data_IF_959367673709
#
_entry.id   IF_959367673709
#
_cell.length_a   1.000
_cell.length_b   1.000
_cell.length_c   1.000
_cell.angle_alpha   90.00
_cell.angle_beta   90.00
_cell.angle_gamma   90.00
#
_symmetry.space_group_name_H-M   'P 1'
#
loop_
_entity.id
_entity.type
_entity.pdbx_description
1 polymer ?
#
# COMPACT_ATOMS: atom_id res chain seq x y z
N UNK A 1 5.27 -26.74 14.39
CA UNK A 1 4.18 -25.71 15.40
C UNK A 1 2.90 -26.14 15.12
N UNK A 2 2.13 -26.11 15.73
CA UNK A 2 0.58 -25.68 15.94
C UNK A 2 0.23 -24.94 14.74
N UNK A 3 -0.92 -24.92 14.20
CA UNK A 3 -1.53 -24.40 13.27
C UNK A 3 -2.12 -23.36 13.35
N UNK A 4 -1.59 -21.96 13.13
CA UNK A 4 -2.64 -20.62 13.60
C UNK A 4 -4.20 -20.98 12.79
N UNK A 5 -5.07 -20.82 14.21
CA UNK A 5 -6.74 -20.70 13.52
C UNK A 5 -7.75 -19.71 13.21
N UNK A 6 -7.18 -19.12 14.61
CA UNK A 6 -7.50 -17.51 14.54
C UNK A 6 -6.94 -16.48 14.52
N UNK A 7 -7.47 -16.03 13.54
CA UNK A 7 -7.04 -14.56 13.28
C UNK A 7 -7.99 -13.38 12.80
N UNK A 8 -7.35 -12.30 13.33
CA UNK A 8 -7.81 -11.04 13.08
C UNK A 8 -7.53 -10.07 12.05
N UNK A 9 -8.35 -9.95 11.31
CA UNK A 9 -7.81 -8.38 10.59
C UNK A 9 -8.25 -6.94 10.89
N UNK A 10 -7.13 -6.45 10.96
CA UNK A 10 -7.19 -4.84 11.40
C UNK A 10 -7.27 -3.93 9.93
N UNK A 11 -8.27 -3.74 9.76
CA UNK A 11 -8.37 -2.85 8.66
C UNK A 11 -9.01 -4.19 7.22
N UNK A 12 -10.01 -3.62 6.90
CA UNK A 12 -11.29 -4.21 6.27
C UNK A 12 -11.55 -3.65 4.74
N UNK A 13 -10.76 -2.99 3.97
CA UNK A 13 -10.59 -2.25 2.70
C UNK A 13 -9.98 -3.65 1.94
N UNK A 14 -9.23 -3.08 0.33
CA UNK A 14 -8.88 -3.67 -0.72
C UNK A 14 -8.02 -4.68 -0.27
N UNK A 15 -6.86 -4.67 0.71
CA UNK A 15 -5.93 -5.45 1.33
C UNK A 15 -6.79 -6.96 2.70
N UNK A 16 -7.32 -6.13 3.07
CA UNK A 16 -7.84 -7.14 4.27
C UNK A 16 -9.02 -8.07 3.61
N UNK A 17 -9.96 -7.49 2.89
CA UNK A 17 -10.98 -8.55 1.85
C UNK A 17 -10.53 -9.25 1.04
N UNK A 18 -9.05 -9.22 0.74
CA UNK A 18 -8.70 -10.14 -0.06
C UNK A 18 -7.78 -10.57 0.13
N UNK A 19 -7.83 -10.34 1.78
CA UNK A 19 -6.84 -11.82 2.55
C UNK A 19 -8.26 -12.40 2.74
N UNK A 20 -9.02 -11.61 3.63
CA UNK A 20 -9.79 -12.89 3.88
C UNK A 20 -10.86 -13.90 3.09
N UNK A 21 -10.53 -13.59 1.91
CA UNK A 21 -11.02 -14.44 0.76
C UNK A 21 -10.31 -15.70 0.84
N UNK A 22 -8.63 -15.29 0.83
CA UNK A 22 -8.01 -16.41 0.55
C UNK A 22 -7.72 -16.91 1.90
N UNK A 23 -7.67 -16.59 3.19
CA UNK A 23 -7.50 -17.16 4.58
C UNK A 23 -8.62 -17.99 4.18
N UNK A 24 -10.24 -17.52 4.36
CA UNK A 24 -10.78 -18.61 4.36
C UNK A 24 -11.29 -19.70 3.52
N UNK A 25 -10.50 -20.05 2.55
CA UNK A 25 -10.10 -21.46 1.88
C UNK A 25 -9.57 -22.39 2.83
N UNK A 26 -9.07 -22.27 3.82
CA UNK A 26 -8.49 -23.52 4.71
C UNK A 26 -9.19 -23.67 5.90
N UNK A 27 -9.75 -24.68 5.73
CA UNK A 27 -10.67 -25.52 6.80
C UNK A 27 -10.89 -25.09 8.24
N UNK A 28 -10.22 -24.86 8.91
CA UNK A 28 -9.52 -24.64 10.31
C UNK A 28 -9.68 -23.36 11.07
N UNK A 29 -9.51 -21.92 10.15
CA UNK A 29 -9.62 -21.07 9.95
C UNK A 29 -10.59 -20.38 10.37
N UNK A 30 -10.72 -19.33 11.52
CA UNK A 30 -11.04 -18.35 12.10
C UNK A 30 -11.11 -17.47 12.11
N UNK A 31 -12.13 -16.38 11.22
CA UNK A 31 -11.48 -14.71 11.04
C UNK A 31 -12.58 -14.07 11.28
N UNK A 32 -11.81 -13.15 12.32
CA UNK A 32 -12.19 -12.03 12.54
C UNK A 32 -11.78 -10.70 12.01
N UNK A 33 -12.60 -9.51 12.09
CA UNK A 33 -12.31 -8.17 12.00
C UNK A 33 -12.72 -6.96 12.40
N UNK A 34 -11.76 -5.88 12.59
CA UNK A 34 -12.39 -4.87 12.69
C UNK A 34 -11.85 -3.53 11.58
N UNK A 35 -12.66 -2.56 11.21
CA UNK A 35 -12.52 -1.63 10.45
C UNK A 35 -12.97 -0.22 11.32
N UNK A 36 -12.61 1.13 11.45
CA UNK A 36 -13.16 2.38 12.12
C UNK A 36 -14.61 2.49 11.61
N UNK A 37 -14.43 2.33 10.12
CA UNK A 37 -15.37 2.19 8.69
C UNK A 37 -16.93 1.52 9.57
N UNK A 38 -16.71 0.32 9.84
CA UNK A 38 -17.91 -0.51 10.29
C UNK A 38 -18.89 0.32 10.63
N UNK A 39 -20.35 0.05 10.67
CA UNK A 39 -21.22 0.69 10.39
C UNK A 39 -21.13 2.07 10.22
N UNK A 40 -20.34 2.48 9.36
CA UNK A 40 -20.60 3.68 8.47
C UNK A 40 -21.47 3.31 7.23
N UNK A 41 -22.91 3.79 6.51
CA UNK A 41 -23.25 3.07 5.74
C UNK A 41 -22.66 3.79 4.14
N UNK A 42 -22.13 3.48 3.50
CA UNK A 42 -21.60 3.46 1.93
C UNK A 42 -19.83 2.89 1.93
N UNK A 43 -19.44 3.07 3.01
CA UNK A 43 -17.82 3.04 3.74
C UNK A 43 -17.67 1.64 2.71
N UNK A 44 -16.52 1.89 2.15
CA UNK A 44 -15.89 0.52 1.33
C UNK A 44 -15.79 -0.72 2.49
N UNK A 45 -15.68 -0.29 3.36
CA UNK A 45 -15.31 -1.51 4.64
C UNK A 45 -16.76 -2.68 5.14
N UNK A 46 -17.53 -1.03 5.27
CA UNK A 46 -19.26 -1.97 5.57
C UNK A 46 -19.48 -2.94 4.31
N UNK A 47 -19.28 -2.41 3.29
CA UNK A 47 -19.62 -3.35 1.66
C UNK A 47 -18.68 -4.25 1.72
N UNK A 48 -17.61 -3.95 1.93
CA UNK A 48 -16.83 -5.43 1.87
C UNK A 48 -17.12 -6.60 3.00
N UNK A 49 -17.44 -6.19 4.20
CA UNK A 49 -17.99 -6.88 5.83
C UNK A 49 -19.34 -7.89 4.80
N UNK A 50 -19.91 -7.25 4.13
CA UNK A 50 -21.30 -7.28 3.67
C UNK A 50 -21.71 -9.16 2.81
N UNK A 51 -20.07 -8.90 2.03
CA UNK A 51 -19.95 -9.66 0.85
C UNK A 51 -19.18 -10.78 1.39
N UNK A 52 -18.88 -10.76 2.70
CA UNK A 52 -17.32 -11.87 2.97
C UNK A 52 -18.03 -12.29 4.63
N UNK A 53 -19.52 -13.47 4.48
CA UNK A 53 -20.00 -13.70 5.42
C UNK A 53 -19.35 -14.72 6.17
N UNK A 54 -18.19 -15.44 5.87
CA UNK A 54 -16.84 -16.02 6.89
C UNK A 54 -16.28 -15.40 7.82
N UNK A 55 -16.62 -13.74 8.16
CA UNK A 55 -15.47 -13.15 8.90
C UNK A 55 -16.80 -12.44 9.82
N UNK A 56 -16.45 -12.52 11.04
CA UNK A 56 -17.09 -11.96 12.22
C UNK A 56 -16.52 -10.54 12.18
N UNK A 57 -17.60 -9.24 11.90
CA UNK A 57 -16.86 -8.38 12.06
C UNK A 57 -17.22 -7.53 13.61
N UNK A 58 -16.55 -7.30 14.05
CA UNK A 58 -16.81 -6.35 15.41
C UNK A 58 -16.98 -4.83 15.10
N UNK A 59 -17.22 -4.48 16.13
CA UNK A 59 -17.19 -2.53 16.45
C UNK A 59 -16.40 -2.49 17.28
N UNK A 60 -15.29 -3.19 18.09
CA UNK A 60 -14.26 -2.73 18.72
C UNK A 60 -13.35 -3.48 18.60
N UNK A 61 -11.84 -2.71 18.47
CA UNK A 61 -11.31 -3.59 17.86
C UNK A 61 -10.29 -4.97 18.84
N UNK A 62 -10.52 -4.29 20.44
CA UNK A 62 -10.55 -5.40 21.75
C UNK A 62 -11.16 -6.46 21.18
N UNK A 63 -12.26 -6.44 20.89
CA UNK A 63 -13.36 -7.66 20.81
C UNK A 63 -12.56 -8.75 19.82
N UNK A 64 -12.29 -7.93 18.70
CA UNK A 64 -12.22 -8.37 17.39
C UNK A 64 -10.67 -9.68 17.90
N UNK A 65 -9.95 -8.94 18.79
CA UNK A 65 -8.46 -9.73 18.63
C UNK A 65 -8.07 -10.61 19.81
N UNK A 66 -9.46 -10.46 20.63
CA UNK A 66 -9.23 -11.06 21.98
C UNK A 66 -8.97 -12.87 21.95
N UNK A 67 -8.98 -12.87 20.89
CA UNK A 67 -8.80 -14.87 21.01
C UNK A 67 -7.66 -14.81 19.88
N UNK A 68 -7.17 -13.88 19.26
CA UNK A 68 -6.40 -14.10 18.17
C UNK A 68 -4.89 -14.37 18.27
N UNK A 69 -4.70 -15.84 17.54
CA UNK A 69 -3.10 -16.33 17.46
C UNK A 69 -2.55 -15.64 16.43
N UNK A 70 -3.02 -14.67 15.88
CA UNK A 70 -2.21 -13.95 14.56
C UNK A 70 -3.76 -12.64 14.02
N UNK A 71 -2.78 -11.75 14.43
CA UNK A 71 -3.33 -10.19 14.16
C UNK A 71 -2.51 -9.78 12.96
N UNK A 72 -3.54 -9.30 11.25
CA UNK A 72 -2.77 -8.86 9.89
C UNK A 72 -3.27 -7.21 10.17
N UNK A 73 -2.53 -6.53 10.60
CA UNK A 73 -2.83 -5.49 9.98
C UNK A 73 -2.73 -4.64 8.58
N UNK A 74 -3.84 -4.13 7.92
CA UNK A 74 -3.81 -3.83 6.59
C UNK A 74 -4.20 -2.40 6.50
N UNK A 75 -4.11 -1.34 7.27
CA UNK A 75 -4.56 -0.19 7.67
C UNK A 75 -4.25 1.03 6.48
N UNK A 76 -4.83 2.10 6.22
CA UNK A 76 -3.43 3.34 5.59
C UNK A 76 -2.40 3.39 6.58
N UNK A 77 -1.80 3.90 5.95
CA UNK A 77 -0.50 4.60 6.77
C UNK A 77 -0.73 5.46 7.97
N UNK A 78 -1.53 6.88 8.03
CA UNK A 78 -1.70 7.72 8.93
C UNK A 78 -2.62 6.88 10.11
N UNK A 79 -3.10 5.42 10.25
CA UNK A 79 -3.61 5.02 11.12
C UNK A 79 -2.91 3.91 11.42
N UNK A 80 -1.61 3.37 11.13
CA UNK A 80 -0.64 2.14 11.58
C UNK A 80 -0.52 1.72 12.93
N UNK A 81 0.16 3.00 13.56
CA UNK A 81 0.04 3.12 14.96
C UNK A 81 -0.93 3.34 16.33
N UNK A 82 -2.02 3.87 15.38
CA UNK A 82 -3.70 3.76 15.72
C UNK A 82 -3.49 2.36 16.11
N UNK A 83 -3.87 2.02 15.04
CA UNK A 83 -4.87 0.43 14.86
C UNK A 83 -4.02 -0.27 15.72
N UNK A 84 -2.50 -0.45 16.10
CA UNK A 84 -1.85 -1.43 17.16
C UNK A 84 -2.62 -0.68 18.38
N UNK A 85 -2.19 0.38 18.74
CA UNK A 85 -3.00 1.06 19.81
C UNK A 85 -4.22 0.29 20.42
N UNK A 86 -4.98 0.55 20.04
CA UNK A 86 -6.29 0.38 20.21
C UNK A 86 -6.67 -1.19 20.26
N UNK A 87 -5.43 -2.04 19.74
CA UNK A 87 -5.37 -3.38 20.31
C UNK A 87 -4.41 -3.88 21.47
N UNK A 88 -3.78 -3.34 21.83
CA UNK A 88 -2.51 -3.86 22.92
C UNK A 88 -3.10 -3.96 24.10
N UNK A 89 -4.36 -3.50 24.69
CA UNK A 89 -4.60 -3.73 25.92
C UNK A 89 -5.45 -5.26 26.16
N UNK A 90 -5.94 -5.88 24.93
CA UNK A 90 -6.69 -7.18 24.45
C UNK A 90 -5.97 -7.87 23.69
N UNK A 91 -4.38 -7.97 23.06
CA UNK A 91 -4.06 -8.61 22.23
C UNK A 91 -3.67 -9.93 23.26
N UNK A 92 -3.99 -11.12 23.07
CA UNK A 92 -3.48 -12.73 23.54
C UNK A 92 -1.88 -12.64 23.91
N UNK A 93 -1.26 -12.32 24.86
CA UNK A 93 0.25 -12.76 24.73
C UNK A 93 0.17 -13.77 24.06
N UNK A 94 1.75 -13.78 23.62
CA UNK A 94 2.61 -14.57 22.68
C UNK A 94 1.78 -14.16 21.23
N UNK A 95 0.65 -13.85 21.22
CA UNK A 95 0.67 -14.18 19.83
C UNK A 95 0.66 -13.41 18.49
N UNK A 96 1.21 -13.36 17.37
CA UNK A 96 1.42 -12.89 16.07
C UNK A 96 1.06 -11.51 15.57
N UNK A 97 1.67 -10.53 15.43
CA UNK A 97 0.76 -9.28 14.91
C UNK A 97 1.69 -9.04 13.61
N UNK A 98 1.28 -9.56 12.63
CA UNK A 98 1.63 -9.43 10.99
C UNK A 98 0.96 -7.90 10.79
N UNK A 99 2.74 -6.83 10.59
CA UNK A 99 2.00 -5.35 9.97
C UNK A 99 2.44 -5.29 8.54
N UNK A 100 1.09 -4.99 7.42
CA UNK A 100 1.44 -5.52 6.42
C UNK A 100 1.23 -3.81 5.63
N UNK A 101 1.48 -2.90 6.46
CA UNK A 101 1.59 -1.25 6.26
C UNK A 101 2.09 -0.70 5.78
N UNK A 102 2.17 0.50 4.93
CA UNK A 102 3.14 0.94 3.79
C UNK A 102 3.65 2.06 4.82
N UNK A 103 4.24 2.33 5.81
CA UNK A 103 5.08 3.11 6.50
C UNK A 103 6.58 3.19 6.43
N UNK A 104 6.90 4.94 7.32
CA UNK A 104 8.73 4.56 7.31
C UNK A 104 8.54 3.91 8.27
N UNK A 105 10.14 3.32 8.38
CA UNK A 105 11.14 2.59 8.94
C UNK A 105 10.61 2.57 11.01
N UNK A 106 10.25 3.94 11.24
CA UNK A 106 10.39 4.85 12.22
C UNK A 106 9.08 4.49 12.89
N UNK A 107 7.99 4.44 12.10
CA UNK A 107 6.59 4.25 12.50
C UNK A 107 6.39 2.47 12.92
N UNK A 108 7.01 1.82 11.81
CA UNK A 108 7.03 0.22 12.19
C UNK A 108 7.79 0.01 13.40
N UNK A 109 8.69 0.87 13.55
CA UNK A 109 9.85 0.79 15.20
C UNK A 109 9.06 1.11 16.64
N UNK A 110 8.00 2.08 16.07
CA UNK A 110 6.98 2.34 17.06
C UNK A 110 6.10 1.59 17.06
N UNK A 111 5.25 1.17 16.80
CA UNK A 111 4.33 0.13 16.41
C UNK A 111 4.95 -1.40 16.84
N UNK A 112 6.12 -2.08 16.32
CA UNK A 112 6.97 -3.10 17.41
C UNK A 112 6.87 -3.11 18.67
N UNK A 113 7.16 -1.53 19.14
CA UNK A 113 7.33 -1.01 21.01
C UNK A 113 5.76 -1.80 21.35
N UNK A 114 4.69 -0.92 20.76
CA UNK A 114 3.54 -0.92 21.04
C UNK A 114 3.05 -2.68 21.32
N UNK A 115 3.39 -3.83 20.12
CA UNK A 115 3.24 -4.53 20.63
C UNK A 115 3.52 -5.70 21.45
N UNK A 116 5.11 -5.40 21.44
CA UNK A 116 6.12 -6.40 22.19
C UNK A 116 6.11 -5.61 24.08
N UNK A 117 5.38 -4.63 24.07
CA UNK A 117 5.13 -4.40 25.51
C UNK A 117 3.86 -4.78 25.35
N UNK A 118 3.05 -5.21 24.44
CA UNK A 118 1.85 -5.65 25.35
C UNK A 118 2.14 -7.28 25.37
N UNK A 119 2.98 -7.84 24.68
CA UNK A 119 3.67 -9.19 25.07
C UNK A 119 3.01 -10.05 23.56
N UNK A 120 2.99 -9.15 22.48
CA UNK A 120 2.76 -9.67 21.42
C UNK A 120 3.95 -10.08 20.66
N UNK A 121 4.25 -10.75 19.64
CA UNK A 121 5.71 -11.07 18.65
C UNK A 121 5.05 -10.02 17.28
N UNK A 122 5.64 -9.02 16.99
CA UNK A 122 5.38 -8.10 16.05
C UNK A 122 6.40 -8.66 15.02
N UNK A 123 6.11 -8.68 13.88
CA UNK A 123 6.61 -8.86 12.66
C UNK A 123 6.33 -7.40 11.54
N UNK A 124 7.25 -7.51 10.87
CA UNK A 124 7.61 -6.14 9.83
C UNK A 124 6.98 -6.78 8.60
N UNK A 125 6.05 -6.70 7.82
CA UNK A 125 5.81 -6.81 6.68
C UNK A 125 5.92 -5.61 5.83
N UNK A 126 6.46 -6.18 4.64
CA UNK A 126 6.70 -4.76 3.43
C UNK A 126 6.26 -5.81 2.13
N UNK A 127 5.13 -5.56 1.40
CA UNK A 127 3.83 -6.35 0.05
C UNK A 127 4.99 -5.22 -0.80
N UNK A 128 5.96 -6.33 -1.74
CA UNK A 128 6.97 -5.21 -2.94
C UNK A 128 6.00 -5.66 -4.17
N UNK A 129 4.50 -5.64 -4.37
CA UNK A 129 3.86 -5.52 -5.59
C UNK A 129 2.54 -5.04 -5.12
N UNK A 130 1.63 -4.53 -5.90
CA UNK A 130 -0.05 -4.49 -5.93
C UNK A 130 -0.50 -5.64 -5.15
N UNK A 131 -1.26 -5.72 -4.68
CA UNK A 131 -1.66 -7.00 -3.97
C UNK A 131 -2.29 -7.56 -5.07
N UNK A 132 -3.09 -7.36 -6.16
CA UNK A 132 -3.49 -8.08 -7.38
C UNK A 132 -2.49 -8.15 -8.60
N UNK A 133 -2.47 -8.48 -9.45
CA UNK A 133 -3.28 -10.29 -9.20
C UNK A 133 -2.75 -11.15 -8.29
N UNK A 134 -1.19 -11.17 -7.74
CA UNK A 134 -1.06 -11.94 -6.80
C UNK A 134 -1.35 -12.36 -5.63
N UNK A 135 -2.25 -11.44 -4.45
CA UNK A 135 -3.18 -11.27 -3.95
C UNK A 135 -1.94 -12.22 -2.76
N UNK A 136 -2.48 -12.66 -1.62
CA UNK A 136 -1.53 -13.37 -0.65
C UNK A 136 0.13 -14.01 -1.14
N UNK A 137 -0.09 -14.45 -2.39
CA UNK A 137 1.29 -15.01 -3.19
C UNK A 137 2.53 -13.72 -3.85
N UNK A 138 1.83 -12.32 -2.73
CA UNK A 138 2.77 -11.41 -3.66
C UNK A 138 4.54 -11.27 -2.85
N UNK A 139 4.91 -11.13 -3.73
CA UNK A 139 6.32 -10.65 -2.36
C UNK A 139 6.03 -9.69 -1.16
N UNK A 140 6.97 -10.48 -0.32
CA UNK A 140 6.35 -10.14 1.10
C UNK A 140 8.10 -10.10 1.80
N UNK A 141 8.67 -8.94 2.29
CA UNK A 141 10.10 -8.66 3.01
C UNK A 141 9.74 -8.98 4.23
N UNK A 142 10.14 -9.45 5.47
CA UNK A 142 9.52 -9.68 6.31
C UNK A 142 10.63 -9.33 7.70
N UNK A 143 10.60 -8.42 8.41
CA UNK A 143 11.73 -8.17 9.45
C UNK A 143 11.26 -8.05 10.44
N UNK A 144 12.32 -8.04 11.43
CA UNK A 144 12.07 -8.20 13.06
C UNK A 144 12.63 -9.45 14.10
N UNK A 145 12.70 -9.28 14.97
CA UNK A 145 12.93 -10.29 15.53
C UNK A 145 12.86 -11.75 15.39
N UNK A 146 11.10 -11.76 14.91
CA UNK A 146 10.18 -12.55 14.97
C UNK A 146 10.03 -12.94 13.47
N UNK A 147 10.32 -12.46 12.89
CA UNK A 147 10.44 -12.68 10.90
C UNK A 147 10.90 -13.89 10.39
N UNK A 148 11.71 -14.13 10.97
CA UNK A 148 12.90 -15.90 9.82
C UNK A 148 11.38 -17.20 10.63
N UNK A 149 10.44 -17.37 12.15
CA UNK A 149 10.24 -18.03 12.61
C UNK A 149 8.69 -18.03 11.86
N UNK A 150 8.57 -16.54 11.44
CA UNK A 150 6.57 -16.31 10.55
C UNK A 150 7.22 -16.67 9.11
N UNK A 151 8.00 -16.63 8.55
CA UNK A 151 7.89 -17.23 6.97
C UNK A 151 7.08 -18.40 7.32
N UNK A 152 7.91 -19.74 7.82
CA UNK A 152 6.94 -21.11 7.83
C UNK A 152 5.03 -20.94 8.11
N UNK A 153 5.04 -19.93 9.17
CA UNK A 153 3.68 -19.95 9.44
C UNK A 153 2.92 -19.29 8.07
N UNK A 154 3.77 -18.10 7.56
CA UNK A 154 2.96 -17.45 6.84
C UNK A 154 2.56 -18.59 5.35
N UNK A 155 3.64 -19.25 5.17
CA UNK A 155 3.93 -19.98 4.16
C UNK A 155 3.01 -21.19 4.15
N UNK A 156 2.35 -21.67 5.32
CA UNK A 156 1.63 -22.63 5.30
C UNK A 156 -0.31 -21.93 5.74
N UNK A 157 -0.47 -20.67 5.60
CA UNK A 157 -1.62 -19.92 5.54
C UNK A 157 -1.37 -19.16 3.69
N UNK A 158 -0.95 -20.02 2.94
CA UNK A 158 -0.62 -19.62 1.81
C UNK A 158 0.15 -18.25 1.31
N UNK A 159 0.96 -17.55 2.19
CA UNK A 159 1.75 -16.67 1.84
C UNK A 159 2.86 -16.87 0.93
N UNK A 160 2.80 -17.58 -0.13
CA UNK A 160 4.30 -18.13 -0.78
C UNK A 160 5.26 -17.35 -0.85
N UNK A 161 4.97 -15.87 -1.39
CA UNK A 161 5.70 -14.66 -1.51
C UNK A 161 6.66 -14.63 -0.42
N UNK A 162 6.31 -14.69 0.95
CA UNK A 162 7.12 -14.60 1.91
C UNK A 162 8.18 -14.60 2.03
N UNK A 163 9.61 -14.00 2.77
CA UNK A 163 10.74 -13.91 2.78
C UNK A 163 11.27 -13.16 3.60
N UNK A 164 12.54 -13.62 4.84
CA UNK A 164 12.89 -13.17 5.76
C UNK A 164 13.98 -11.89 5.05
N UNK A 165 13.85 -10.88 6.12
CA UNK A 165 14.50 -9.70 5.22
C UNK A 165 16.08 -9.52 6.17
N UNK A 166 15.49 -9.42 7.36
CA UNK A 166 16.09 -8.67 8.79
C UNK A 166 15.76 -9.08 9.99
N UNK A 167 17.36 -9.22 10.98
CA UNK A 167 16.41 -9.09 12.58
C UNK A 167 15.62 -7.93 12.67
N UNK A 168 16.01 -6.70 12.27
CA UNK A 168 16.16 -5.47 12.68
C UNK A 168 14.81 -5.06 12.51
N UNK A 169 13.63 -4.31 12.90
CA UNK A 169 12.47 -3.89 12.69
C UNK A 169 12.54 -2.89 11.67
N UNK A 170 12.55 -2.56 10.80
CA UNK A 170 12.61 -1.27 9.17
C UNK A 170 12.80 -0.82 8.66
N UNK A 171 14.21 -2.59 8.49
CA UNK A 171 14.52 -2.94 7.14
C UNK A 171 13.82 -3.12 6.08
N UNK A 172 12.95 -4.13 6.08
CA UNK A 172 11.93 -4.18 5.22
C UNK A 172 11.07 -2.92 4.41
N UNK A 173 10.89 -2.10 5.51
CA UNK A 173 10.15 -0.88 4.71
C UNK A 173 10.68 0.17 4.37
N UNK A 174 12.20 0.33 4.91
CA UNK A 174 13.15 1.18 4.11
C UNK A 174 13.80 1.08 2.91
N UNK A 175 14.03 -0.50 2.34
CA UNK A 175 13.60 -1.21 1.22
C UNK A 175 12.76 -0.72 0.23
N UNK A 176 11.34 -0.90 0.53
CA UNK A 176 10.03 -0.69 0.24
C UNK A 176 10.15 0.79 0.03
N UNK A 177 10.47 1.56 0.99
CA UNK A 177 10.62 3.57 0.28
C UNK A 177 11.27 3.82 -0.32
N UNK A 178 12.31 3.30 -0.40
CA UNK A 178 13.82 3.56 -1.29
C UNK A 178 13.20 3.48 -2.47
N UNK A 179 12.88 2.11 -2.92
CA UNK A 179 11.83 1.64 -3.89
C UNK A 179 11.06 2.47 -4.68
N UNK A 180 10.21 3.14 -3.84
CA UNK A 180 9.34 3.36 -3.79
C UNK A 180 9.53 5.13 -4.17
N UNK A 181 10.55 5.53 -4.09
CA UNK A 181 10.82 7.10 -4.04
C UNK A 181 11.15 7.20 -5.89
N UNK A 182 12.28 5.73 -6.86
CA UNK A 182 12.05 5.74 -7.67
C UNK A 182 11.13 5.51 -8.45
N UNK A 183 10.30 4.42 -8.04
CA UNK A 183 8.51 3.80 -9.26
C UNK A 183 7.86 5.01 -9.20
N UNK A 184 7.47 5.49 -8.27
CA UNK A 184 6.45 6.64 -7.55
C UNK A 184 7.29 8.26 -8.75
N UNK A 185 8.63 8.50 -8.45
CA UNK A 185 8.97 9.39 -9.16
C UNK A 185 8.89 9.27 -10.23
N UNK A 186 9.42 8.35 -10.86
CA UNK A 186 9.45 7.84 -12.33
C UNK A 186 8.02 8.09 -13.01
N UNK A 187 7.02 7.72 -12.52
CA UNK A 187 5.57 8.18 -12.68
C UNK A 187 5.02 8.96 -12.75
N UNK A 188 5.56 10.03 -11.76
CA UNK A 188 5.33 11.78 -11.80
C UNK A 188 6.19 12.25 -12.95
N UNK A 189 7.19 11.85 -13.02
CA UNK A 189 8.15 12.66 -14.05
C UNK A 189 7.48 12.53 -15.51
N UNK A 190 7.29 11.15 -15.67
CA UNK A 190 6.63 10.70 -16.77
C UNK A 190 5.44 11.58 -17.48
N UNK A 191 4.54 11.82 -15.89
CA UNK A 191 3.23 12.59 -16.46
C UNK A 191 3.37 13.63 -16.34
N UNK A 192 4.15 14.45 -15.71
CA UNK A 192 4.45 15.86 -16.44
C UNK A 192 5.42 16.39 -18.02
N UNK A 193 6.56 15.28 -17.93
CA UNK A 193 7.10 15.58 -19.25
C UNK A 193 6.61 15.35 -20.84
N UNK A 194 5.46 14.21 -20.31
CA UNK A 194 4.88 14.09 -21.80
C UNK A 194 2.82 14.53 -21.84
N UNK A 195 2.80 15.13 -20.52
CA UNK A 195 1.53 16.50 -20.45
C UNK A 195 2.60 17.51 -21.61
N UNK A 196 3.84 17.92 -21.03
CA UNK A 196 4.12 18.94 -21.54
C UNK A 196 4.74 18.85 -23.12
N UNK A 197 5.88 17.67 -23.51
CA UNK A 197 6.14 17.07 -24.72
C UNK A 197 4.54 17.12 -25.84
N UNK A 198 3.43 16.85 -25.06
CA UNK A 198 2.15 16.65 -25.90
C UNK A 198 1.74 18.56 -26.03
N UNK A 199 1.69 19.34 -25.05
CA UNK A 199 1.46 20.17 -25.09
C UNK A 199 2.08 21.10 -26.71
N UNK A 200 3.28 20.73 -26.51
CA UNK A 200 4.15 21.26 -27.86
C UNK A 200 4.33 20.08 -28.90
N UNK A 201 3.65 19.33 -29.21
CA UNK A 201 3.51 18.48 -30.22
C UNK A 201 4.86 17.51 -30.25
N UNK A 202 5.28 17.15 -29.42
CA UNK A 202 6.99 16.94 -29.67
C UNK A 202 6.99 15.02 -28.82
N UNK A 203 5.52 14.56 -28.11
CA UNK A 203 6.07 13.72 -27.51
C UNK A 203 6.89 12.19 -28.03
N UNK A 204 6.98 12.27 -29.50
CA UNK A 204 7.02 11.12 -29.84
C UNK A 204 8.33 11.09 -29.96
N UNK A 205 9.12 12.39 -30.39
CA UNK A 205 10.54 12.42 -30.28
C UNK A 205 11.00 12.71 -29.39
N UNK A 206 10.31 12.90 -28.10
CA UNK A 206 10.88 12.74 -26.55
C UNK A 206 10.88 10.93 -26.22
N UNK A 207 10.15 10.41 -26.05
CA UNK A 207 10.03 8.67 -26.63
C UNK A 207 10.67 8.18 -27.62
N UNK A 208 11.34 8.84 -28.34
CA UNK A 208 12.02 7.94 -28.99
C UNK A 208 13.69 8.20 -28.40
N UNK A 209 13.85 9.60 -27.90
CA UNK A 209 15.05 9.45 -27.65
C UNK A 209 15.27 8.97 -26.14
N UNK A 210 14.45 8.60 -25.37
CA UNK A 210 14.62 7.74 -23.98
C UNK A 210 14.82 6.54 -23.94
N UNK A 211 14.96 5.97 -25.73
CA UNK A 211 15.65 4.70 -25.68
C UNK A 211 16.86 4.71 -25.45
N UNK A 212 17.77 5.95 -25.72
CA UNK A 212 19.06 5.52 -25.92
C UNK A 212 19.56 5.54 -24.36
N UNK A 213 18.95 5.68 -23.54
CA UNK A 213 19.08 5.75 -21.92
C UNK A 213 18.34 4.80 -21.10
N UNK A 214 17.13 4.58 -21.59
CA UNK A 214 16.24 3.52 -20.92
C UNK A 214 15.88 2.64 -22.23
N UNK A 215 16.60 1.90 -22.68
CA UNK A 215 16.09 0.74 -23.77
C UNK A 215 14.57 -0.08 -23.15
N UNK A 216 13.32 0.09 -23.60
CA UNK A 216 12.57 -0.32 -23.40
C UNK A 216 11.35 -0.69 -24.84
N UNK A 217 11.09 -1.97 -24.98
CA UNK A 217 10.18 -2.18 -26.04
C UNK A 217 9.25 -1.49 -26.53
N UNK A 218 8.32 -0.79 -25.36
CA UNK A 218 7.29 -0.36 -25.66
C UNK A 218 7.53 0.87 -25.02
N UNK A 219 7.69 2.06 -25.21
CA UNK A 219 7.70 3.79 -24.08
C UNK A 219 6.16 4.23 -24.18
N UNK A 220 5.46 4.23 -25.39
CA UNK A 220 4.07 4.75 -25.36
C UNK A 220 3.35 3.84 -24.06
N UNK A 221 3.18 2.60 -24.19
CA UNK A 221 2.34 1.08 -23.05
C UNK A 221 2.90 1.72 -22.29
N UNK A 222 4.52 1.92 -21.90
CA UNK A 222 4.84 2.18 -20.16
C UNK A 222 4.84 3.14 -20.30
N UNK A 223 4.76 4.00 -20.39
CA UNK A 223 4.46 5.93 -19.86
C UNK A 223 2.66 5.72 -20.04
N UNK A 224 1.63 5.46 -20.62
CA UNK A 224 0.23 5.40 -20.04
C UNK A 224 -0.05 4.20 -19.08
N UNK A 225 0.25 2.88 -18.73
CA UNK A 225 0.80 2.37 -18.07
C UNK A 225 0.92 3.05 -16.38
N UNK A 226 2.13 3.78 -16.58
CA UNK A 226 2.60 4.84 -15.11
C UNK A 226 1.93 6.34 -15.06
N UNK A 227 1.06 6.89 -16.05
CA UNK A 227 0.32 7.70 -15.75
C UNK A 227 -1.54 7.43 -15.25
N UNK A 228 -1.63 6.10 -15.81
CA UNK A 228 -2.89 5.33 -15.38
C UNK A 228 -2.82 4.82 -14.22
N UNK A 229 -1.50 4.54 -13.32
CA UNK A 229 -1.69 4.35 -12.21
C UNK A 229 -1.97 5.34 -11.10
N UNK A 230 -0.93 6.79 -11.31
CA UNK A 230 -0.64 8.16 -10.92
C UNK A 230 -2.63 8.74 -11.11
N UNK A 231 -3.80 8.59 -11.78
CA UNK A 231 -4.62 8.74 -11.87
C UNK A 231 -5.36 8.17 -11.15
N UNK A 232 -5.36 6.64 -11.52
CA UNK A 232 -6.49 5.80 -10.47
C UNK A 232 -6.28 5.78 -9.13
N UNK A 233 -4.68 5.71 -8.66
CA UNK A 233 -4.48 5.94 -6.80
C UNK A 233 -3.92 6.70 -6.32
N UNK A 234 -3.73 7.53 -6.88
CA UNK A 234 -2.50 8.88 -6.79
C UNK A 234 -3.19 9.32 -4.97
N UNK A 235 -3.98 9.48 -4.38
CA UNK A 235 -4.08 10.09 -3.48
C UNK A 235 -3.59 8.95 -1.99
N UNK A 236 -3.70 7.66 -2.48
CA UNK A 236 -3.32 6.88 -1.78
C UNK A 236 -1.69 6.48 -1.65
N UNK A 237 -1.13 6.86 -3.10
CA UNK A 237 0.76 7.19 -3.65
C UNK A 237 1.19 8.05 -3.19
N UNK A 238 0.08 9.11 -2.72
CA UNK A 238 1.02 10.81 -2.39
C UNK A 238 1.17 10.24 -0.90
N UNK A 239 0.17 9.59 0.18
CA UNK A 239 0.48 9.19 1.44
C UNK A 239 1.79 8.55 1.80
N UNK A 240 1.75 7.28 0.95
CA UNK A 240 2.90 6.50 0.87
C UNK A 240 4.36 6.89 0.59
N UNK A 241 4.50 8.12 -0.15
CA UNK A 241 5.55 8.73 -0.63
C UNK A 241 5.93 9.45 0.17
N UNK A 242 4.71 10.39 1.33
CA UNK A 242 5.17 11.66 2.60
C UNK A 242 6.32 10.26 3.17
N UNK A 243 5.30 9.17 3.48
CA UNK A 243 6.05 8.03 4.34
C UNK A 243 7.60 7.55 3.15
N UNK A 244 7.76 7.42 2.44
CA UNK A 244 8.83 7.68 1.80
C UNK A 244 9.97 8.67 2.16
N UNK A 245 9.24 10.30 2.12
CA UNK A 245 10.31 11.17 2.64
C UNK A 245 10.94 11.36 3.83
N UNK A 246 9.64 11.19 4.69
CA UNK A 246 10.40 10.61 6.30
C UNK A 246 11.19 9.73 6.31
N UNK A 247 11.59 8.59 5.52
CA UNK A 247 12.70 7.95 5.38
C UNK A 247 13.77 8.64 4.67
N UNK A 248 13.39 9.14 3.45
CA UNK A 248 14.66 9.68 2.84
C UNK A 248 15.58 10.83 4.12
N UNK A 249 14.89 11.30 5.02
CA UNK A 249 14.73 13.04 5.97
C UNK A 249 15.64 12.27 6.96
N UNK A 250 15.03 10.79 7.73
CA UNK A 250 16.13 9.98 8.35
C UNK A 250 17.41 9.42 8.23
N UNK A 251 17.54 9.18 6.54
CA UNK A 251 18.85 9.49 6.81
C UNK A 251 20.22 10.47 6.34
N UNK A 252 19.32 11.60 6.51
CA UNK A 252 19.94 12.96 6.32
C UNK A 252 20.32 13.56 5.55
N UNK A 253 19.20 13.62 4.66
CA UNK A 253 19.05 13.90 3.29
C UNK A 253 17.59 14.95 3.02
N UNK A 254 17.47 15.76 2.39
CA UNK A 254 16.39 16.71 2.00
C UNK A 254 15.61 15.86 1.44
N UNK A 255 14.33 15.73 1.55
CA UNK A 255 13.45 14.92 0.55
C UNK A 255 12.50 15.33 -0.43
N UNK A 256 13.34 16.34 -1.10
CA UNK A 256 12.81 17.24 -2.27
C UNK A 256 11.88 16.35 -3.39
N UNK A 257 12.72 15.22 -3.38
CA UNK A 257 12.37 14.65 -5.16
C UNK A 257 10.81 13.49 -4.20
N UNK A 258 11.05 13.36 -3.33
CA UNK A 258 9.67 12.44 -2.68
C UNK A 258 8.59 13.54 -1.99
N UNK A 259 8.86 14.69 -1.70
CA UNK A 259 7.96 15.45 -1.63
C UNK A 259 7.05 16.01 -2.87
N UNK A 260 7.51 16.63 -3.88
CA UNK A 260 7.61 16.79 -5.37
C UNK A 260 6.57 15.92 -5.98
N UNK A 261 7.07 14.13 -5.72
CA UNK A 261 6.50 13.22 -5.94
C UNK A 261 4.93 12.92 -5.33
N UNK A 262 5.40 13.42 -3.91
CA UNK A 262 3.73 13.56 -3.26
C UNK A 262 2.77 14.45 -3.67
N UNK A 263 3.21 15.21 -4.28
CA UNK A 263 2.22 16.86 -4.58
C UNK A 263 1.47 16.68 -5.85
N UNK A 264 2.31 15.69 -6.97
CA UNK A 264 2.12 15.41 -8.04
C UNK A 264 1.13 14.11 -8.30
N UNK A 265 1.79 13.24 -7.38
CA UNK A 265 0.53 12.27 -6.99
C UNK A 265 -0.80 12.79 -6.56
N UNK A 266 -0.74 13.23 -5.88
CA UNK A 266 -2.08 13.91 -5.15
C UNK A 266 -3.06 14.32 -6.00
N UNK A 267 -2.05 15.55 -6.91
CA UNK A 267 -2.47 16.36 -8.41
C UNK A 267 -3.59 15.23 -9.13
N UNK A 268 -3.14 14.23 -9.53
CA UNK A 268 -3.09 13.32 -10.80
C UNK A 268 -4.37 12.83 -10.69
N UNK A 269 -5.14 12.68 -9.27
CA UNK A 269 -6.97 12.14 -9.52
C UNK A 269 -7.78 12.56 -10.15
N UNK A 270 -7.48 14.15 -10.14
CA UNK A 270 -8.22 15.00 -10.66
C UNK A 270 -9.44 14.80 -12.38
N UNK A 271 -7.59 13.95 -13.14
CA UNK A 271 -8.06 13.69 -14.25
C UNK A 271 -9.02 12.31 -14.35
N UNK A 272 -9.24 11.84 -13.08
CA UNK A 272 -9.68 10.12 -13.68
C UNK A 272 -10.42 10.00 -14.77
N UNK A 273 -11.46 10.93 -15.22
CA UNK A 273 -12.33 10.38 -16.88
C UNK A 273 -11.31 10.28 -17.90
N UNK A 274 -10.08 10.48 -17.59
CA UNK A 274 -9.17 10.26 -19.01
C UNK A 274 -8.35 8.70 -18.57
N UNK A 275 -8.69 7.85 -17.54
CA UNK A 275 -8.73 6.38 -17.51
C UNK A 275 -9.78 5.86 -18.15
N UNK A 276 -10.65 6.51 -19.47
CA UNK A 276 -11.03 6.16 -20.22
C UNK A 276 -10.62 5.82 -21.96
N UNK A 277 -9.76 6.19 -21.70
CA UNK A 277 -8.94 6.11 -23.04
C UNK A 277 -7.74 5.24 -23.02
N UNK A 278 -7.77 4.35 -23.69
CA UNK A 278 -6.96 3.29 -23.60
C UNK A 278 -5.36 2.84 -24.47
N UNK A 279 -5.33 4.54 -25.10
CA UNK A 279 -4.20 5.37 -25.79
C UNK A 279 -3.54 6.01 -24.98
N UNK A 280 -1.81 6.38 -25.09
CA UNK A 280 -1.31 7.33 -24.32
C UNK A 280 -1.71 8.69 -24.95
N UNK A 281 -2.00 9.00 -26.22
CA UNK A 281 -2.05 10.24 -27.11
C UNK A 281 -3.41 10.67 -26.55
N UNK A 282 -4.63 10.15 -26.74
CA UNK A 282 -5.81 10.29 -26.52
C UNK A 282 -6.29 10.63 -24.78
N UNK A 283 -5.06 10.02 -23.96
CA UNK A 283 -5.04 10.45 -22.64
C UNK A 283 -4.36 11.54 -22.21
N UNK A 284 -3.18 11.75 -22.71
CA UNK A 284 -3.15 13.13 -22.70
C UNK A 284 -3.48 14.51 -23.22
N UNK A 285 -4.27 14.02 -23.90
CA UNK A 285 -4.98 14.76 -24.57
C UNK A 285 -6.71 15.73 -24.17
N UNK A 286 -6.99 14.65 -23.58
CA UNK A 286 -8.31 14.40 -22.78
C UNK A 286 -7.41 15.48 -21.50
N UNK A 287 -6.24 15.11 -20.29
CA UNK A 287 -6.08 15.49 -19.27
C UNK A 287 -5.69 17.04 -19.67
N UNK A 288 -4.88 17.28 -21.06
CA UNK A 288 -4.47 18.56 -21.54
C UNK A 288 -5.78 19.51 -21.62
N UNK A 289 -6.87 18.95 -22.00
CA UNK A 289 -8.03 20.18 -22.52
C UNK A 289 -8.87 20.32 -21.34
N UNK A 290 -8.67 19.15 -19.83
CA UNK A 290 -9.47 19.67 -18.76
C UNK A 290 -8.75 20.89 -17.89
N UNK A 291 -7.16 20.64 -18.00
CA UNK A 291 -6.21 21.50 -17.55
C UNK A 291 -6.63 23.21 -18.35
N UNK A 292 -6.62 23.34 -19.46
CA UNK A 292 -6.41 24.81 -19.92
C UNK A 292 -8.19 24.85 -19.66
N UNK A 293 -9.29 24.01 -19.82
CA UNK A 293 -10.67 24.37 -19.36
C UNK A 293 -10.63 24.88 -17.63
N UNK A 294 -9.64 24.73 -16.76
CA UNK A 294 -9.72 25.03 -15.77
C UNK A 294 -8.54 26.54 -15.43
N UNK A 295 -7.91 26.23 -15.65
CA UNK A 295 -6.89 27.90 -16.33
C UNK A 295 -7.77 29.11 -16.77
N UNK A 296 -8.86 29.00 -18.03
CA UNK A 296 -9.65 29.68 -18.21
C UNK A 296 -10.57 30.38 -17.03
N UNK A 297 -11.48 29.53 -16.51
CA UNK A 297 -12.28 29.81 -15.13
C UNK A 297 -11.28 30.61 -14.12
N UNK A 298 -10.53 30.51 -14.48
CA UNK A 298 -9.84 31.23 -13.23
C UNK A 298 -9.47 32.57 -13.59
N UNK A 299 -9.35 33.39 -15.05
CA UNK A 299 -9.05 34.44 -15.95
C UNK A 299 -10.27 35.41 -15.70
N UNK A 300 -11.74 34.94 -15.33
CA UNK A 300 -12.67 35.82 -14.94
C UNK A 300 -12.92 35.78 -13.61
#
# INVERSE_FOLDING_TARGET
>A
MKPVQNICLLGFGEVGRTLAEDLSAFPNVQLTAFDRLFGEKGSLASSNLQICPQVVGYQHATDAVAQAELVISAVTAAQDLKAAQSVASALPAGSWFLDLNSVAPQTKQSVAVVIEEAGGRYVEAAVMSPIHPQRSKSPILLGGSHAQEFVEIGQALGFSGMRFCDEAVGKASATKMCRSVMIKGLEALISESLLSARHYGVEQEVLSSLNNLFPMENWPRHAHYMITRTLEHGARRAEEMREAALTVQAAGLEPQMSQATAERQEWAPQFSAALEQPELLPLLDQMLTQLHSEAEKFKC
#
